data_IF_305163227693
#
_entry.id   IF_305163227693
#
_cell.length_a   1.000
_cell.length_b   1.000
_cell.length_c   1.000
_cell.angle_alpha   90.00
_cell.angle_beta   90.00
_cell.angle_gamma   90.00
#
_symmetry.space_group_name_H-M   'P 1'
#
loop_
_entity.id
_entity.type
_entity.pdbx_description
1 polymer ?
#
# COMPACT_ATOMS: atom_id res chain seq x y z
N UNK A 1 -34.50 -26.27 6.81
CA UNK A 1 -34.00 -25.78 5.96
C UNK A 1 -32.94 -24.37 6.45
N UNK A 2 -33.12 -25.05 7.54
CA UNK A 2 -31.83 -23.81 8.55
C UNK A 2 -30.72 -24.31 8.58
N UNK A 3 -30.36 -25.46 7.36
CA UNK A 3 -28.91 -25.76 6.88
C UNK A 3 -28.00 -24.52 5.96
N UNK A 4 -29.16 -24.08 4.96
CA UNK A 4 -28.73 -23.22 3.96
C UNK A 4 -28.02 -21.48 4.34
N UNK A 5 -28.59 -21.51 5.75
CA UNK A 5 -28.41 -19.83 6.07
C UNK A 5 -26.99 -19.70 6.85
N UNK A 6 -26.08 -21.10 6.81
CA UNK A 6 -25.23 -21.05 7.02
C UNK A 6 -23.75 -21.41 5.77
N UNK A 7 -24.14 -21.98 5.01
CA UNK A 7 -23.28 -21.75 3.41
C UNK A 7 -22.77 -20.50 3.31
N UNK A 8 -21.49 -20.06 3.84
CA UNK A 8 -20.50 -19.13 3.29
C UNK A 8 -20.03 -20.04 2.58
N UNK A 9 -20.37 -19.20 0.82
CA UNK A 9 -19.63 -19.85 -0.16
C UNK A 9 -17.86 -19.48 0.12
N UNK A 10 -16.95 -19.52 0.24
CA UNK A 10 -15.54 -18.98 0.03
C UNK A 10 -15.20 -19.62 -1.06
N UNK A 11 -14.90 -19.07 -2.49
CA UNK A 11 -14.42 -19.80 -3.70
C UNK A 11 -13.33 -19.18 -3.68
N UNK A 12 -12.05 -20.07 -3.17
CA UNK A 12 -10.61 -20.01 -3.70
C UNK A 12 -10.85 -20.16 -5.54
N UNK A 13 -10.69 -19.44 -6.06
CA UNK A 13 -10.14 -19.58 -7.05
C UNK A 13 -9.65 -20.91 -8.03
N UNK A 14 -8.63 -21.49 -7.29
CA UNK A 14 -7.41 -22.66 -7.32
C UNK A 14 -8.61 -23.95 -7.34
N UNK A 15 -9.63 -23.63 -6.76
CA UNK A 15 -10.74 -24.90 -5.90
C UNK A 15 -11.20 -25.17 -6.57
N UNK A 16 -11.40 -24.02 -8.15
CA UNK A 16 -12.19 -24.80 -9.29
C UNK A 16 -11.41 -26.17 -10.20
N UNK A 17 -10.29 -26.38 -10.10
CA UNK A 17 -9.79 -27.04 -11.04
C UNK A 17 -9.38 -28.42 -9.83
N UNK A 18 -9.90 -29.53 -10.61
CA UNK A 18 -9.15 -30.98 -10.06
C UNK A 18 -7.51 -30.86 -9.45
N UNK A 19 -7.56 -31.00 -8.45
CA UNK A 19 -6.14 -31.48 -7.98
C UNK A 19 -4.78 -32.00 -8.66
N UNK A 20 -5.60 -33.25 -9.46
CA UNK A 20 -4.93 -33.70 -10.41
C UNK A 20 -4.13 -33.15 -11.76
N UNK A 21 -4.46 -32.04 -11.95
CA UNK A 21 -4.89 -31.61 -13.07
C UNK A 21 -3.15 -30.50 -13.06
N UNK A 22 -2.41 -30.54 -14.05
CA UNK A 22 -1.29 -29.60 -14.00
C UNK A 22 -1.73 -27.77 -13.57
N UNK A 23 -2.81 -27.52 -14.09
CA UNK A 23 -2.99 -26.02 -13.64
C UNK A 23 -3.05 -26.13 -12.17
N UNK A 24 -3.89 -27.14 -11.61
CA UNK A 24 -4.05 -27.01 -10.21
C UNK A 24 -3.15 -26.45 -9.45
N UNK A 25 -2.01 -27.83 -10.13
CA UNK A 25 -0.51 -27.60 -9.40
C UNK A 25 0.83 -26.44 -9.30
N UNK A 26 0.18 -26.47 -10.98
CA UNK A 26 1.15 -24.44 -11.48
C UNK A 26 0.73 -23.61 -10.43
N UNK A 27 -0.77 -23.59 -9.59
CA UNK A 27 -1.37 -22.40 -9.57
C UNK A 27 -0.97 -22.42 -8.21
N UNK A 28 -1.00 -23.62 -7.39
CA UNK A 28 -0.54 -23.73 -6.53
C UNK A 28 0.70 -23.22 -6.06
N UNK A 29 1.35 -24.05 -6.71
CA UNK A 29 2.74 -23.49 -6.74
C UNK A 29 3.29 -21.77 -6.74
N UNK A 30 2.46 -21.19 -7.85
CA UNK A 30 2.83 -19.55 -8.03
C UNK A 30 1.96 -19.46 -6.76
N UNK A 31 0.93 -19.73 -6.10
CA UNK A 31 0.13 -19.23 -4.80
C UNK A 31 1.39 -18.64 -3.65
N UNK A 32 1.90 -20.42 -3.53
CA UNK A 32 2.67 -20.59 -2.24
C UNK A 32 3.72 -19.63 -2.56
N UNK A 33 4.33 -19.81 -3.54
CA UNK A 33 5.80 -19.45 -3.95
C UNK A 33 6.12 -17.91 -4.45
N UNK A 34 5.18 -17.70 -4.86
CA UNK A 34 5.11 -15.98 -5.30
C UNK A 34 4.26 -15.34 -4.26
N UNK A 35 3.37 -15.63 -3.37
CA UNK A 35 3.20 -14.55 -2.52
C UNK A 35 1.73 -14.27 -3.09
N UNK A 36 0.75 -15.48 -3.06
CA UNK A 36 -0.24 -15.13 -3.33
C UNK A 36 -1.15 -15.38 -4.78
N UNK A 37 -1.82 -15.62 -5.23
CA UNK A 37 -2.72 -14.86 -6.57
C UNK A 37 -4.16 -14.24 -6.24
N UNK A 38 -4.64 -14.35 -5.34
CA UNK A 38 -6.08 -13.19 -5.20
C UNK A 38 -4.84 -11.25 -5.38
N UNK A 39 -5.60 -10.31 -5.63
CA UNK A 39 -4.85 -9.35 -5.53
C UNK A 39 -6.31 -8.59 -4.30
N UNK A 40 -5.71 -7.93 -3.69
CA UNK A 40 -6.61 -6.76 -2.46
C UNK A 40 -5.21 -5.46 -3.09
N UNK A 41 -5.95 -3.94 -2.82
CA UNK A 41 -5.39 -3.35 -2.68
C UNK A 41 -5.81 -2.76 -2.04
N UNK A 42 -5.54 -1.51 -0.67
CA UNK A 42 -5.84 -0.51 0.22
C UNK A 42 -5.28 0.82 -0.30
N UNK A 43 -6.48 1.65 -0.57
CA UNK A 43 -6.18 3.16 -1.42
C UNK A 43 -6.07 3.81 0.19
N UNK A 44 -5.18 4.97 0.33
CA UNK A 44 -4.96 5.76 1.71
C UNK A 44 -5.18 7.02 0.92
N UNK A 45 -6.62 7.58 1.68
CA UNK A 45 -6.63 9.51 1.29
C UNK A 45 -6.24 10.03 2.31
N UNK A 46 -5.05 11.09 2.28
CA UNK A 46 -4.81 11.91 2.71
C UNK A 46 -5.35 12.90 2.70
N UNK A 47 -6.01 14.04 3.99
CA UNK A 47 -6.41 15.34 4.05
C UNK A 47 -5.75 16.41 3.09
N UNK A 48 -6.29 16.62 2.33
CA UNK A 48 -5.48 18.41 1.55
C UNK A 48 -5.49 19.11 3.26
N UNK A 49 -4.23 18.93 3.13
CA UNK A 49 -3.13 20.37 4.03
C UNK A 49 -3.97 21.88 4.13
N UNK A 50 -5.10 22.11 4.96
CA UNK A 50 -5.58 23.87 5.13
C UNK A 50 -4.37 23.94 4.88
N UNK A 51 -3.74 25.09 4.38
CA UNK A 51 -2.96 26.49 4.86
C UNK A 51 -3.70 26.90 5.69
N UNK A 52 -2.89 26.03 7.11
CA UNK A 52 -2.34 27.02 7.96
C UNK A 52 -1.38 27.77 7.84
N UNK A 53 -1.43 29.50 7.71
CA UNK A 53 -1.06 30.12 7.62
C UNK A 53 0.43 30.40 8.83
N UNK A 54 0.83 29.17 8.96
CA UNK A 54 2.20 29.68 9.71
C UNK A 54 2.69 31.21 9.62
N UNK A 55 2.20 32.24 10.57
CA UNK A 55 2.39 33.11 10.96
C UNK A 55 3.98 32.64 11.65
N UNK A 56 4.98 32.63 10.96
CA UNK A 56 6.54 32.66 11.24
C UNK A 56 7.12 33.04 10.26
N UNK A 57 7.31 34.41 10.74
CA UNK A 57 8.60 35.11 10.45
C UNK A 57 9.87 33.69 10.07
N UNK A 58 10.29 33.76 8.63
CA UNK A 58 11.31 32.85 8.30
C UNK A 58 11.57 33.60 7.00
N UNK A 59 12.31 34.67 6.67
CA UNK A 59 12.69 35.09 5.15
C UNK A 59 13.79 33.88 4.47
N UNK A 60 13.19 33.17 4.32
CA UNK A 60 13.79 31.99 2.93
C UNK A 60 13.88 32.51 1.63
N UNK A 61 15.20 33.24 1.56
CA UNK A 61 15.14 34.07 0.33
C UNK A 61 14.91 33.11 -0.73
N UNK A 62 13.76 33.32 -1.55
CA UNK A 62 13.78 32.63 -3.37
C UNK A 62 14.78 32.85 -3.71
N UNK A 63 14.94 31.16 -4.52
CA UNK A 63 16.65 31.44 -5.31
C UNK A 63 15.79 30.88 -5.95
N UNK A 64 15.34 31.43 -6.98
CA UNK A 64 15.43 31.07 -8.88
C UNK A 64 14.02 30.43 -9.07
N UNK A 65 13.19 31.30 -10.17
CA UNK A 65 12.20 30.72 -11.05
C UNK A 65 12.41 28.83 -11.41
N UNK A 66 12.36 28.42 -10.56
CA UNK A 66 11.81 27.17 -10.95
C UNK A 66 10.07 26.89 -10.70
N UNK A 67 9.23 26.75 -11.75
CA UNK A 67 8.18 26.44 -11.47
C UNK A 67 8.01 25.55 -10.32
N UNK A 68 6.96 26.10 -9.75
CA UNK A 68 6.21 25.73 -8.13
C UNK A 68 5.64 24.22 -8.31
N UNK A 69 6.87 23.58 -8.00
CA UNK A 69 6.81 21.85 -8.69
C UNK A 69 6.54 21.34 -6.69
N UNK A 70 5.47 21.59 -6.46
CA UNK A 70 5.00 21.21 -5.34
C UNK A 70 5.20 19.85 -4.90
N UNK A 71 4.97 19.11 -6.07
CA UNK A 71 4.72 17.40 -5.66
C UNK A 71 6.30 17.53 -4.66
N UNK A 72 7.31 17.85 -4.22
CA UNK A 72 8.05 17.43 -3.56
C UNK A 72 7.80 17.42 -1.82
N UNK A 73 6.90 18.58 -1.89
CA UNK A 73 6.13 18.32 -0.41
C UNK A 73 4.91 17.66 -0.01
N UNK A 74 4.77 16.67 -1.34
CA UNK A 74 3.76 15.59 -0.83
C UNK A 74 4.46 14.61 -0.12
N UNK A 75 5.67 14.71 0.41
CA UNK A 75 6.73 13.58 0.92
C UNK A 75 6.29 13.70 2.41
N UNK A 76 5.46 13.77 3.09
CA UNK A 76 5.77 14.56 4.02
C UNK A 76 5.85 13.23 5.74
N UNK A 77 6.58 13.26 6.29
CA UNK A 77 6.70 12.02 7.61
C UNK A 77 5.56 11.55 8.13
N UNK A 78 4.41 12.05 8.04
CA UNK A 78 3.13 11.67 8.90
C UNK A 78 2.51 10.81 7.44
N UNK A 79 2.62 10.86 6.17
CA UNK A 79 2.01 10.05 5.05
C UNK A 79 3.37 9.20 5.13
N UNK A 80 4.20 9.20 5.07
CA UNK A 80 5.68 8.04 4.76
C UNK A 80 5.43 6.85 5.86
N UNK A 81 5.47 7.35 7.61
CA UNK A 81 5.11 6.64 8.09
C UNK A 81 3.78 5.98 8.47
N UNK A 82 2.81 6.72 7.82
CA UNK A 82 1.11 6.04 8.21
C UNK A 82 1.18 5.13 6.98
N UNK A 83 2.02 5.09 5.94
CA UNK A 83 2.04 4.11 4.65
C UNK A 83 3.21 2.98 5.18
N UNK A 84 3.93 2.98 5.82
CA UNK A 84 5.09 1.95 6.21
C UNK A 84 3.97 1.38 7.20
N UNK A 85 3.84 1.78 8.83
CA UNK A 85 3.15 1.61 9.10
C UNK A 85 1.67 0.15 9.14
N UNK A 86 1.36 0.96 8.29
CA UNK A 86 -0.04 0.18 7.25
C UNK A 86 0.58 -1.28 6.65
N UNK A 87 1.57 -0.65 5.75
CA UNK A 87 2.28 -2.18 5.17
C UNK A 87 2.94 -2.83 5.88
N UNK A 88 3.40 -2.40 7.22
CA UNK A 88 4.24 -3.75 7.34
C UNK A 88 3.18 -4.18 8.76
N UNK A 89 1.93 -4.07 8.84
CA UNK A 89 0.52 -4.36 9.73
C UNK A 89 0.26 -5.55 8.85
N UNK A 90 -0.08 -5.09 7.11
CA UNK A 90 -0.65 -6.02 6.22
C UNK A 90 0.78 -7.11 5.87
N UNK A 91 1.66 -6.86 5.61
CA UNK A 91 2.55 -7.65 5.30
C UNK A 91 2.83 -9.15 6.79
N UNK A 92 2.39 -8.54 7.74
CA UNK A 92 2.24 -9.27 9.23
C UNK A 92 1.40 -10.04 9.40
N UNK A 93 0.31 -9.97 8.08
CA UNK A 93 -0.76 -10.82 8.34
C UNK A 93 -0.68 -12.56 7.50
N UNK A 94 -0.75 -13.98 8.37
CA UNK A 94 -0.21 -14.53 7.52
C UNK A 94 -1.27 -15.18 6.21
N UNK A 95 -1.94 -15.05 6.31
CA UNK A 95 -3.20 -14.96 4.85
C UNK A 95 -2.00 -13.70 3.82
N UNK A 96 -1.66 -13.22 3.66
CA UNK A 96 -0.94 -12.17 3.04
C UNK A 96 0.25 -12.65 2.72
N UNK A 97 1.03 -12.72 1.28
CA UNK A 97 1.60 -13.33 1.10
C UNK A 97 2.77 -12.31 0.18
N UNK A 98 2.73 -11.01 -0.28
CA UNK A 98 3.33 -9.96 -0.54
C UNK A 98 2.72 -8.99 -0.83
N UNK A 99 3.23 -7.54 -0.05
CA UNK A 99 2.89 -6.43 0.21
C UNK A 99 3.61 -5.40 -1.04
N UNK A 100 2.98 -4.59 -1.41
CA UNK A 100 4.00 -3.62 -2.10
C UNK A 100 3.67 -1.97 -1.97
N UNK A 101 4.13 -1.45 -1.71
CA UNK A 101 3.82 -0.21 -1.48
C UNK A 101 5.06 1.08 -1.85
N UNK A 102 4.82 2.35 -1.27
CA UNK A 102 6.01 3.17 -1.69
C UNK A 102 6.80 2.76 -0.16
N UNK A 103 6.43 2.47 0.31
CA UNK A 103 7.12 1.94 1.86
C UNK A 103 8.35 1.21 1.49
N UNK A 104 8.37 -0.07 0.71
CA UNK A 104 9.12 -0.76 -0.34
C UNK A 104 10.29 0.20 -1.02
N UNK A 105 9.81 0.89 -1.25
CA UNK A 105 10.72 1.93 -2.19
C UNK A 105 11.30 2.60 -1.06
N UNK A 106 11.19 3.16 -0.18
CA UNK A 106 11.70 3.99 0.92
C UNK A 106 12.69 3.09 1.46
N UNK A 107 12.51 1.55 1.90
CA UNK A 107 13.52 0.52 2.58
C UNK A 107 14.26 0.31 1.41
N UNK A 108 14.34 0.27 -0.21
CA UNK A 108 15.74 -0.22 -1.01
C UNK A 108 16.44 1.72 -0.81
N UNK A 109 15.70 2.89 -1.17
CA UNK A 109 16.51 3.82 -0.57
C UNK A 109 17.30 4.24 0.28
N UNK A 110 16.66 3.59 1.65
CA UNK A 110 17.36 3.55 2.98
C UNK A 110 18.45 2.51 3.36
N UNK A 111 17.97 1.81 2.63
CA UNK A 111 19.33 -0.07 2.25
C UNK A 111 20.62 1.37 1.32
N UNK A 112 20.35 1.92 0.44
CA UNK A 112 20.97 2.54 -0.43
C UNK A 112 21.78 3.82 0.29
N UNK A 113 21.14 4.43 1.40
CA UNK A 113 21.48 5.40 1.99
C UNK A 113 22.62 4.86 3.25
N UNK A 114 23.35 3.60 2.83
CA UNK A 114 24.12 2.99 4.07
C UNK A 114 23.00 3.15 5.33
N UNK A 115 21.97 2.37 5.00
CA UNK A 115 20.68 2.11 6.33
C UNK A 115 20.13 3.47 7.20
N UNK A 116 20.75 4.60 6.87
CA UNK A 116 20.13 5.80 7.20
C UNK A 116 18.64 6.30 6.73
N UNK A 117 17.51 6.34 7.54
CA UNK A 117 16.58 6.54 6.92
C UNK A 117 16.74 8.26 6.03
N UNK A 118 16.04 8.23 4.76
CA UNK A 118 15.69 9.70 4.22
C UNK A 118 14.93 10.57 4.83
N UNK A 119 15.44 11.70 4.72
CA UNK A 119 14.78 12.71 5.77
C UNK A 119 13.43 13.14 4.21
N UNK A 120 12.21 14.04 4.96
CA UNK A 120 11.33 14.45 4.11
C UNK A 120 11.31 15.71 2.94
N UNK A 121 12.74 16.37 3.47
CA UNK A 121 13.35 17.08 2.33
C UNK A 121 14.00 16.68 1.08
N UNK A 122 14.66 15.20 1.51
CA UNK A 122 15.81 14.69 0.95
C UNK A 122 14.72 13.46 0.16
N UNK A 123 13.68 12.90 0.21
CA UNK A 123 12.72 12.05 0.06
C UNK A 123 12.51 13.35 -1.60
N UNK A 124 11.86 14.31 -1.35
CA UNK A 124 11.48 15.51 -2.32
C UNK A 124 12.10 15.58 -2.84
N UNK A 125 13.38 15.75 -2.92
CA UNK A 125 14.53 15.77 -4.03
C UNK A 125 14.98 14.92 -4.41
N UNK A 126 14.98 13.73 -3.95
CA UNK A 126 15.22 12.39 -4.83
C UNK A 126 13.61 12.20 -5.72
N UNK A 127 12.90 12.31 -5.50
CA UNK A 127 11.58 12.30 -6.34
C UNK A 127 12.00 13.68 -7.70
N UNK A 128 12.29 14.48 -7.12
CA UNK A 128 12.50 15.73 -8.30
C UNK A 128 13.35 15.28 -9.33
N UNK A 129 14.42 14.74 -8.73
CA UNK A 129 15.81 14.16 -9.66
C UNK A 129 15.40 12.69 -10.27
N UNK A 130 14.39 11.79 -9.71
CA UNK A 130 14.41 10.88 -10.49
C UNK A 130 13.85 10.95 -12.01
N UNK A 131 14.63 10.32 -12.70
CA UNK A 131 13.99 10.42 -14.25
C UNK A 131 12.43 9.86 -14.18
N UNK A 132 11.56 10.97 -15.50
CA UNK A 132 10.05 10.73 -15.49
C UNK A 132 9.90 9.11 -15.74
N UNK A 133 10.68 7.90 -16.78
CA UNK A 133 10.43 6.85 -16.90
C UNK A 133 10.34 5.98 -15.50
N UNK A 134 11.42 6.35 -14.71
CA UNK A 134 11.32 5.48 -13.61
C UNK A 134 10.38 6.16 -12.28
N UNK A 135 10.13 7.17 -12.49
CA UNK A 135 9.00 8.07 -11.54
C UNK A 135 7.68 6.85 -12.35
N UNK A 136 7.34 6.98 -13.45
CA UNK A 136 5.84 5.74 -14.07
C UNK A 136 5.85 4.44 -14.01
N UNK A 137 7.24 3.69 -13.52
CA UNK A 137 7.12 2.81 -12.96
C UNK A 137 7.11 2.24 -11.99
N UNK A 138 7.95 2.89 -11.09
CA UNK A 138 8.08 2.74 -9.95
C UNK A 138 7.23 3.40 -8.92
N UNK A 139 6.95 4.54 -8.93
CA UNK A 139 6.62 5.39 -7.67
C UNK A 139 5.44 5.60 -8.19
N UNK A 140 4.93 5.77 -9.30
CA UNK A 140 3.22 6.03 -9.69
C UNK A 140 2.22 5.28 -9.67
N UNK A 141 2.96 4.05 -9.88
CA UNK A 141 1.95 2.58 -9.24
C UNK A 141 1.17 2.64 -8.09
N UNK A 142 2.18 3.29 -6.50
CA UNK A 142 2.03 3.38 -5.74
C UNK A 142 1.27 4.70 -4.77
N UNK A 143 1.93 5.62 -5.95
CA UNK A 143 1.53 7.43 -5.28
C UNK A 143 0.60 8.15 -6.44
N UNK A 144 -0.24 9.13 -5.91
CA UNK A 144 -1.04 9.88 -6.94
C UNK A 144 -0.85 10.93 -6.06
N UNK A 145 0.29 12.04 -6.79
CA UNK A 145 0.09 13.50 -5.85
C UNK A 145 -0.80 14.15 -6.00
N UNK A 146 -1.72 14.16 -7.01
CA UNK A 146 -2.61 14.87 -7.92
C UNK A 146 -3.75 14.32 -6.75
N UNK A 147 -4.19 13.29 -6.84
CA UNK A 147 -4.92 12.49 -5.73
C UNK A 147 -5.17 12.90 -4.48
N UNK A 148 -3.87 12.98 -3.99
CA UNK A 148 -3.41 12.97 -2.39
C UNK A 148 -3.29 11.65 -1.82
N UNK A 149 -3.16 10.52 -2.80
CA UNK A 149 -3.33 8.84 -2.50
C UNK A 149 -2.28 8.10 -2.14
N UNK A 150 -2.98 7.15 -1.69
CA UNK A 150 -1.33 6.32 -1.74
C UNK A 150 -1.97 4.94 -2.23
N UNK A 151 -1.46 4.05 -2.57
CA UNK A 151 -1.61 2.19 -2.80
C UNK A 151 -1.25 1.44 -2.03
N UNK A 152 -1.53 0.60 -1.22
CA UNK A 152 -0.62 -0.46 -1.06
C UNK A 152 -1.31 -1.79 -1.75
N UNK A 153 -0.79 -2.22 -2.84
CA UNK A 153 -1.01 -3.43 -3.48
C UNK A 153 -0.40 -4.78 -2.33
N UNK A 154 -1.51 -5.79 -2.15
CA UNK A 154 -1.11 -7.18 -1.63
C UNK A 154 -1.78 -8.25 -2.15
N UNK A 155 -1.32 -9.71 -2.23
CA UNK A 155 -1.89 -10.58 -2.55
C UNK A 155 -2.15 -11.76 -1.44
N UNK A 156 -3.20 -12.10 -1.71
CA UNK A 156 -3.84 -12.92 -0.20
C UNK A 156 -3.40 -14.39 -0.91
N UNK A 157 -2.98 -15.07 0.13
CA UNK A 157 -2.52 -16.66 -0.80
C UNK A 157 -3.59 -17.78 -0.44
N UNK A 158 -4.35 -17.90 -1.58
CA UNK A 158 -5.97 -18.37 -2.06
C UNK A 158 -5.35 -19.79 -1.40
N UNK A 159 -4.69 -20.47 -1.87
CA UNK A 159 -4.14 -22.34 -1.13
C UNK A 159 -4.09 -22.27 0.11
N UNK A 160 -4.31 -21.16 0.90
CA UNK A 160 -4.44 -21.30 2.46
C UNK A 160 -5.36 -21.89 2.92
N UNK A 161 -5.16 -23.42 3.83
CA UNK A 161 -6.22 -23.64 4.39
C UNK A 161 -7.40 -23.10 5.37
N UNK A 162 -8.47 -23.27 5.61
CA UNK A 162 -8.97 -22.20 6.47
C UNK A 162 -9.03 -20.35 6.31
N UNK A 163 -8.80 -20.50 4.85
CA UNK A 163 -8.55 -18.60 4.79
C UNK A 163 -10.22 -18.73 4.40
N UNK A 164 -10.79 -17.57 5.33
CA UNK A 164 -11.98 -16.81 5.53
C UNK A 164 -11.98 -15.59 4.82
N UNK A 165 -12.13 -15.71 3.48
CA UNK A 165 -11.59 -14.15 2.68
C UNK A 165 -12.16 -12.77 3.29
N UNK A 166 -13.38 -13.15 3.83
CA UNK A 166 -14.61 -12.51 4.36
C UNK A 166 -14.16 -11.55 5.64
N UNK A 167 -13.56 -12.86 6.26
CA UNK A 167 -13.07 -12.62 7.70
C UNK A 167 -12.12 -11.50 7.23
N UNK A 168 -11.26 -11.93 6.95
CA UNK A 168 -9.70 -11.28 6.46
C UNK A 168 -9.94 -9.69 6.17
N UNK A 169 -10.93 -9.26 5.50
CA UNK A 169 -11.08 -7.97 5.07
C UNK A 169 -11.92 -7.21 5.76
N UNK A 170 -12.65 -8.08 6.95
CA UNK A 170 -13.50 -7.40 7.86
C UNK A 170 -12.63 -7.28 8.77
N UNK A 171 -11.77 -7.90 8.96
CA UNK A 171 -10.17 -8.13 10.24
C UNK A 171 -9.63 -6.66 9.90
N UNK A 172 -9.09 -6.68 8.20
CA UNK A 172 -8.23 -5.31 7.68
C UNK A 172 -9.03 -3.95 8.18
N UNK A 173 -10.53 -4.13 7.88
CA UNK A 173 -11.48 -2.63 7.78
C UNK A 173 -11.12 -2.37 9.30
N UNK A 174 -11.53 -3.24 10.24
CA UNK A 174 -11.57 -3.11 11.72
C UNK A 174 -10.58 -2.56 12.57
N UNK A 175 -9.14 -3.17 11.49
CA UNK A 175 -7.70 -2.88 12.71
C UNK A 175 -7.72 -1.31 11.63
N UNK A 176 -7.65 -1.10 10.31
CA UNK A 176 -7.55 0.32 9.36
C UNK A 176 -8.24 1.32 10.68
N UNK A 177 -9.50 1.02 10.98
CA UNK A 177 -10.18 1.98 11.61
C UNK A 177 -9.95 1.86 13.31
N UNK A 178 -9.88 1.14 13.85
CA UNK A 178 -9.56 1.02 15.29
C UNK A 178 -7.99 1.20 15.65
N UNK A 179 -7.18 0.66 15.14
CA UNK A 179 -5.32 0.38 14.93
C UNK A 179 -4.75 1.61 15.04
N UNK A 180 -5.04 1.77 13.37
CA UNK A 180 -4.46 3.22 12.88
C UNK A 180 -5.48 4.39 12.84
N UNK A 181 -6.74 4.56 13.39
CA UNK A 181 -7.83 5.44 13.32
C UNK A 181 -8.11 6.23 12.14
N UNK A 182 -7.91 5.42 10.95
CA UNK A 182 -8.70 5.92 9.86
C UNK A 182 -10.15 5.67 9.75
N UNK A 183 -10.74 6.93 9.43
CA UNK A 183 -12.20 7.20 9.01
C UNK A 183 -12.37 6.25 7.79
N UNK A 184 -13.82 6.09 7.35
CA UNK A 184 -14.35 5.40 6.07
C UNK A 184 -13.73 5.98 4.99
N UNK A 185 -13.81 7.14 4.86
CA UNK A 185 -13.40 8.50 4.09
C UNK A 185 -12.02 8.63 3.30
N UNK A 186 -11.31 7.91 4.67
CA UNK A 186 -9.82 7.92 4.26
C UNK A 186 -8.76 6.91 3.86
N UNK A 187 -9.63 5.83 3.45
CA UNK A 187 -9.49 4.80 2.74
C UNK A 187 -10.36 3.49 2.29
N UNK A 188 -10.02 3.06 1.33
CA UNK A 188 -10.85 2.02 0.17
C UNK A 188 -10.00 0.54 0.28
N UNK A 189 -10.82 -0.18 0.31
CA UNK A 189 -10.54 -1.64 0.03
C UNK A 189 -10.79 -1.64 -1.56
N UNK A 190 -10.19 -2.48 -2.29
CA UNK A 190 -10.49 -2.90 -3.38
C UNK A 190 -10.01 -4.22 -4.28
N UNK A 191 -10.26 -5.57 -5.15
CA UNK A 191 -9.57 -6.30 -4.93
C UNK A 191 -11.23 -7.38 -5.36
#
# INVERSE_FOLDING_TARGET
ITGISKLEVENSFINYFSKKTEIYKGMKLIDEKLGGTTPLEVILKFPEKKEDKLEGDDEFEDWGDEEKNDDKYWFTKDKIETISNIHNYLDSLPQIGKVLSFSSIVDVATQLNNNKPLGTLEMGVLYTKIPENIKTEIIDPYISIKDNEARISLRIIDSQKDLKRNELIKKINYDLKNEFGLNEDRYKLAG
#
